data_IF_372443797750
#
_entry.id   IF_372443797750
#
_cell.length_a   1.000
_cell.length_b   1.000
_cell.length_c   1.000
_cell.angle_alpha   90.00
_cell.angle_beta   90.00
_cell.angle_gamma   90.00
#
_symmetry.space_group_name_H-M   'P 1'
#
loop_
_entity.id
_entity.type
_entity.pdbx_description
1 polymer ?
#
# COMPACT_ATOMS: atom_id res chain seq x y z
N UNK A 1 37.16 5.01 -19.39
CA UNK A 1 35.99 4.31 -18.81
C UNK A 1 35.55 2.95 -19.17
N UNK A 2 35.89 2.24 -18.11
CA UNK A 2 35.71 0.53 -18.28
C UNK A 2 34.37 0.71 -18.08
N UNK A 3 33.63 -0.29 -19.39
CA UNK A 3 32.25 -0.48 -19.47
C UNK A 3 32.57 -2.11 -18.96
N UNK A 4 32.24 -2.28 -18.09
CA UNK A 4 32.63 -3.82 -17.00
C UNK A 4 31.59 -4.77 -17.61
N UNK A 5 30.88 -4.87 -18.97
CA UNK A 5 29.71 -5.46 -19.47
C UNK A 5 30.82 -6.64 -20.14
N UNK A 6 32.29 -6.33 -20.23
CA UNK A 6 33.26 -7.15 -20.80
C UNK A 6 33.35 -8.43 -20.35
N UNK A 7 32.67 -9.72 -20.34
CA UNK A 7 32.95 -11.10 -19.73
C UNK A 7 33.96 -11.74 -19.02
N UNK A 8 35.12 -10.89 -19.95
CA UNK A 8 37.01 -11.02 -19.47
C UNK A 8 36.58 -10.29 -18.53
N UNK A 9 35.90 -9.49 -17.30
CA UNK A 9 36.52 -8.75 -16.16
C UNK A 9 35.40 -9.47 -15.23
N UNK A 10 34.75 -10.08 -15.07
CA UNK A 10 33.76 -10.80 -14.35
C UNK A 10 34.58 -11.88 -13.46
N UNK A 11 35.81 -12.74 -13.83
CA UNK A 11 36.52 -13.25 -12.74
C UNK A 11 36.82 -12.25 -11.66
N UNK A 12 37.69 -11.53 -12.43
CA UNK A 12 38.11 -10.57 -11.56
C UNK A 12 37.51 -10.27 -10.64
N UNK A 13 36.07 -9.79 -10.90
CA UNK A 13 35.33 -9.16 -9.59
C UNK A 13 34.33 -9.70 -9.09
N UNK A 14 34.26 -11.17 -9.22
CA UNK A 14 34.09 -12.22 -8.52
C UNK A 14 35.23 -12.37 -7.30
N UNK A 15 36.30 -12.86 -7.88
CA UNK A 15 37.50 -12.35 -6.72
C UNK A 15 37.88 -11.77 -6.02
N UNK A 16 37.70 -10.49 -6.08
CA UNK A 16 38.01 -9.35 -5.79
C UNK A 16 36.49 -8.85 -4.96
N UNK A 17 35.18 -9.46 -5.50
CA UNK A 17 34.58 -9.16 -4.23
C UNK A 17 34.51 -9.75 -3.02
N UNK A 18 34.56 -11.63 -3.98
CA UNK A 18 34.73 -11.98 -2.56
C UNK A 18 35.67 -12.18 -1.58
N UNK A 19 36.88 -11.74 -2.21
CA UNK A 19 38.08 -11.84 -1.26
C UNK A 19 37.68 -10.28 -0.23
N UNK A 20 36.95 -9.36 -0.41
CA UNK A 20 37.09 -8.56 -0.26
C UNK A 20 35.28 -8.66 1.19
N UNK A 21 35.03 -9.22 0.50
CA UNK A 21 33.57 -9.42 1.73
C UNK A 21 34.51 -10.61 2.87
N UNK A 22 34.72 -11.00 2.40
CA UNK A 22 35.91 -12.26 3.56
C UNK A 22 36.90 -11.64 4.23
N UNK A 23 37.32 -10.59 3.50
CA UNK A 23 38.73 -9.53 4.93
C UNK A 23 37.56 -8.85 5.83
N UNK A 24 36.49 -8.50 5.48
CA UNK A 24 35.62 -7.64 6.24
C UNK A 24 34.67 -8.62 7.63
N UNK A 25 34.72 -9.79 7.19
CA UNK A 25 33.95 -10.92 7.83
C UNK A 25 34.27 -10.55 9.58
N UNK A 26 33.72 -10.33 10.30
CA UNK A 26 34.24 -10.36 11.90
C UNK A 26 35.18 -9.32 12.06
N UNK A 27 35.62 -8.32 11.26
CA UNK A 27 36.59 -7.54 11.33
C UNK A 27 36.05 -6.00 11.70
N UNK A 28 35.69 -4.89 12.44
CA UNK A 28 35.56 -3.96 12.31
C UNK A 28 36.02 -3.16 11.96
N UNK A 29 37.44 -2.95 11.78
CA UNK A 29 38.59 -2.06 11.47
C UNK A 29 38.26 -1.96 9.91
N UNK A 30 38.57 -3.50 9.20
CA UNK A 30 38.35 -3.58 8.07
C UNK A 30 36.63 -2.88 7.42
N UNK A 31 35.90 -3.14 7.91
CA UNK A 31 34.60 -2.39 7.60
C UNK A 31 34.05 -1.02 7.83
N UNK A 32 35.52 -0.52 8.90
CA UNK A 32 35.42 0.92 8.96
C UNK A 32 35.96 1.67 7.74
N UNK A 33 37.45 1.23 7.56
CA UNK A 33 38.27 1.25 6.13
C UNK A 33 37.25 1.96 5.56
N UNK A 34 37.01 0.21 4.87
CA UNK A 34 36.11 0.16 3.05
C UNK A 34 34.74 0.70 3.35
N UNK A 35 33.97 0.91 4.26
CA UNK A 35 32.86 1.84 4.12
C UNK A 35 33.04 2.85 4.16
N UNK A 36 34.45 3.61 5.03
CA UNK A 36 34.33 5.22 4.82
C UNK A 36 34.87 5.56 3.48
N UNK A 37 35.53 4.79 2.79
CA UNK A 37 36.16 4.92 1.24
C UNK A 37 34.61 4.73 0.41
N UNK A 38 34.18 4.07 0.69
CA UNK A 38 32.97 3.35 -0.34
C UNK A 38 31.91 4.74 -0.28
N UNK A 39 31.27 4.85 1.21
CA UNK A 39 30.09 6.10 1.22
C UNK A 39 30.60 7.69 0.86
N UNK A 40 32.38 8.05 0.85
CA UNK A 40 32.71 8.76 0.16
C UNK A 40 32.74 9.06 -0.95
N UNK A 41 32.53 8.38 -1.99
CA UNK A 41 32.71 8.33 -3.22
C UNK A 41 31.20 9.13 -3.97
N UNK A 42 31.95 9.87 -5.06
CA UNK A 42 30.63 10.93 -5.67
C UNK A 42 30.96 10.56 -7.33
N UNK A 43 31.58 9.91 -7.41
CA UNK A 43 31.36 9.83 -9.13
C UNK A 43 30.24 8.72 -9.59
N UNK A 44 29.86 8.70 -10.58
CA UNK A 44 28.59 8.59 -11.06
C UNK A 44 28.39 6.79 -11.17
N UNK A 45 30.00 6.23 -11.16
CA UNK A 45 29.95 4.55 -11.67
C UNK A 45 30.87 4.64 -10.70
N UNK A 46 30.73 5.02 -9.48
CA UNK A 46 31.44 4.14 -8.38
C UNK A 46 31.69 2.58 -8.26
N UNK A 47 32.63 2.34 -7.59
CA UNK A 47 32.93 0.75 -7.52
C UNK A 47 31.64 -0.19 -6.93
N UNK A 48 31.10 0.25 -5.92
CA UNK A 48 30.01 0.01 -5.38
C UNK A 48 28.08 -0.17 -6.68
N UNK A 49 28.30 0.63 -7.29
CA UNK A 49 27.46 1.09 -8.14
C UNK A 49 27.74 -0.04 -9.58
N UNK A 50 29.26 -0.09 -10.00
CA UNK A 50 29.73 -0.99 -11.06
C UNK A 50 28.82 -2.79 -10.04
N UNK A 51 29.94 -2.96 -9.32
CA UNK A 51 29.36 -4.09 -8.56
C UNK A 51 28.13 -4.65 -8.42
N UNK A 52 27.21 -4.02 -8.34
CA UNK A 52 25.53 -4.14 -8.22
C UNK A 52 25.30 -4.19 -9.52
N UNK A 53 25.22 -3.75 -10.24
CA UNK A 53 25.57 -3.40 -12.34
C UNK A 53 25.67 -5.35 -12.20
N UNK A 54 26.89 -5.55 -12.07
CA UNK A 54 27.07 -6.48 -12.67
C UNK A 54 25.82 -7.69 -13.04
N UNK A 55 25.87 -8.26 -13.78
CA UNK A 55 25.11 -9.25 -14.31
C UNK A 55 25.49 -10.25 -13.49
N UNK A 56 26.46 -10.58 -13.04
CA UNK A 56 26.66 -12.00 -12.11
C UNK A 56 26.13 -11.84 -10.81
N UNK A 57 25.34 -13.30 -10.82
CA UNK A 57 25.07 -13.36 -9.63
C UNK A 57 25.59 -13.38 -8.05
N UNK A 58 27.05 -14.30 -8.20
CA UNK A 58 28.08 -14.16 -7.01
C UNK A 58 29.17 -12.97 -6.95
N UNK A 59 29.06 -12.19 -8.13
CA UNK A 59 29.47 -11.11 -7.69
C UNK A 59 28.44 -9.94 -6.90
N UNK A 60 26.76 -10.19 -7.29
CA UNK A 60 25.91 -9.63 -6.60
C UNK A 60 26.07 -10.18 -4.57
N UNK A 61 25.86 -11.37 -4.89
CA UNK A 61 25.66 -12.29 -3.54
C UNK A 61 27.40 -11.57 -2.95
N UNK A 62 27.92 -11.55 -3.46
CA UNK A 62 29.52 -11.19 -2.31
C UNK A 62 29.57 -9.76 -1.98
N UNK A 63 28.49 -8.83 -3.07
CA UNK A 63 28.57 -7.10 -2.53
C UNK A 63 27.24 -7.26 -1.46
N UNK A 64 26.47 -8.08 -1.88
CA UNK A 64 25.36 -7.93 -0.76
C UNK A 64 25.81 -8.25 0.41
N UNK A 65 26.44 -9.61 0.80
CA UNK A 65 27.29 -9.55 2.00
C UNK A 65 27.80 -9.05 2.59
N UNK A 66 28.48 -7.79 1.77
CA UNK A 66 29.74 -7.40 2.16
C UNK A 66 28.48 -6.09 2.30
N UNK A 67 27.83 -5.56 2.30
CA UNK A 67 27.33 -4.15 2.27
C UNK A 67 26.59 -4.80 4.01
N UNK A 68 25.73 -5.84 4.01
CA UNK A 68 25.08 -6.36 5.29
C UNK A 68 25.98 -6.62 6.14
N UNK A 69 26.82 -6.79 6.24
CA UNK A 69 28.28 -7.49 7.27
C UNK A 69 28.86 -5.78 7.67
N UNK A 70 28.87 -5.27 6.85
CA UNK A 70 29.33 -3.67 6.82
C UNK A 70 27.86 -2.71 8.11
N UNK A 71 27.03 -2.95 7.89
CA UNK A 71 25.62 -2.59 8.24
C UNK A 71 24.85 -2.97 10.01
N UNK A 72 25.74 -4.26 9.88
CA UNK A 72 25.33 -5.59 10.56
C UNK A 72 25.29 -4.84 12.30
N UNK A 73 23.89 -4.59 12.67
CA UNK A 73 24.10 -4.26 14.25
C UNK A 73 24.71 -2.67 13.91
N UNK A 74 25.10 -1.94 13.23
CA UNK A 74 25.67 -0.62 12.89
C UNK A 74 24.66 0.15 12.63
N UNK A 75 23.95 1.13 13.56
CA UNK A 75 22.93 2.48 13.07
C UNK A 75 23.65 3.43 12.22
N UNK A 76 25.24 3.25 12.45
CA UNK A 76 26.12 4.49 12.16
C UNK A 76 26.37 4.44 10.34
N UNK A 77 26.45 3.00 10.36
CA UNK A 77 26.85 2.32 9.22
C UNK A 77 25.37 2.44 8.34
N UNK A 78 24.47 1.84 8.98
CA UNK A 78 23.49 2.15 8.41
C UNK A 78 22.44 3.57 7.83
N UNK A 79 23.18 4.51 8.49
CA UNK A 79 22.48 5.97 8.56
C UNK A 79 23.39 6.16 7.42
N UNK A 80 24.37 6.25 6.97
CA UNK A 80 25.39 6.53 6.35
C UNK A 80 25.47 5.78 4.74
N UNK A 81 24.66 4.39 4.55
CA UNK A 81 23.99 4.40 3.86
C UNK A 81 23.00 4.81 2.96
N UNK A 82 22.21 5.33 3.38
CA UNK A 82 21.17 6.38 2.91
C UNK A 82 21.44 8.09 2.75
N UNK A 83 22.41 8.24 3.37
CA UNK A 83 22.22 9.86 3.16
C UNK A 83 23.84 9.64 2.44
N UNK A 84 24.31 9.29 2.24
CA UNK A 84 25.55 9.03 1.21
C UNK A 84 25.65 9.19 -0.52
N UNK A 85 25.94 9.94 -1.40
CA UNK A 85 25.65 9.87 -3.15
C UNK A 85 25.62 8.33 -3.15
N UNK A 86 27.26 7.72 -3.20
CA UNK A 86 27.28 6.37 -3.23
C UNK A 86 26.08 5.60 -2.62
N UNK A 87 25.63 5.43 -1.40
CA UNK A 87 25.05 4.56 -0.94
C UNK A 87 23.78 4.69 -1.65
N UNK A 88 22.46 6.01 -1.57
CA UNK A 88 21.63 5.72 -2.35
C UNK A 88 21.21 5.32 -3.82
N UNK A 89 22.56 5.62 -4.48
CA UNK A 89 22.77 5.06 -6.07
C UNK A 89 22.76 3.73 -5.77
N UNK A 90 23.32 2.74 -4.63
CA UNK A 90 23.49 1.69 -4.42
C UNK A 90 21.79 1.31 -4.66
N UNK A 91 21.09 1.59 -3.21
CA UNK A 91 20.23 1.24 -2.75
C UNK A 91 19.02 1.50 -4.63
N UNK A 92 19.53 2.63 -4.92
CA UNK A 92 18.65 2.66 -6.39
C UNK A 92 18.87 1.34 -7.30
N UNK A 93 19.48 1.12 -7.48
CA UNK A 93 20.03 0.01 -8.42
C UNK A 93 19.76 -1.39 -8.16
N UNK A 94 20.23 -1.62 -6.27
CA UNK A 94 19.88 -2.77 -5.57
C UNK A 94 17.94 -2.85 -6.11
N UNK A 95 17.09 -2.10 -6.02
CA UNK A 95 15.73 -1.98 -6.15
C UNK A 95 15.38 -1.89 -7.20
N UNK A 96 16.23 -1.27 -8.32
CA UNK A 96 15.65 -1.78 -9.55
C UNK A 96 15.56 -3.39 -10.49
N UNK A 97 16.70 -4.24 -9.38
CA UNK A 97 16.83 -5.80 -10.17
C UNK A 97 16.00 -6.48 -9.25
N UNK A 98 14.99 -5.92 -8.29
CA UNK A 98 14.13 -6.69 -6.98
C UNK A 98 12.89 -8.04 -7.82
N UNK A 99 12.34 -7.01 -8.94
CA UNK A 99 11.55 -7.83 -9.66
C UNK A 99 12.42 -9.20 -9.84
N UNK A 100 13.50 -8.98 -10.84
CA UNK A 100 14.20 -9.99 -11.44
C UNK A 100 15.09 -11.06 -10.36
N UNK A 101 15.35 -10.78 -9.35
CA UNK A 101 15.75 -11.08 -8.54
C UNK A 101 15.12 -11.98 -7.45
N UNK A 102 13.70 -11.23 -7.48
CA UNK A 102 12.49 -12.68 -6.82
C UNK A 102 11.78 -13.96 -8.02
N UNK A 103 12.44 -13.56 -9.40
CA UNK A 103 12.27 -14.42 -10.28
C UNK A 103 13.43 -15.53 -10.34
N UNK A 104 14.40 -15.38 -9.44
CA UNK A 104 15.39 -16.32 -9.41
C UNK A 104 15.57 -17.13 -8.43
N UNK A 105 15.16 -18.22 -8.32
CA UNK A 105 14.87 -19.02 -7.24
C UNK A 105 15.91 -19.52 -7.04
N UNK A 106 17.27 -19.78 -7.86
CA UNK A 106 18.38 -20.67 -7.60
C UNK A 106 19.59 -19.69 -6.90
N UNK A 107 19.10 -18.31 -6.65
CA UNK A 107 20.38 -17.09 -6.35
C UNK A 107 19.42 -16.85 -4.46
N UNK A 108 20.63 -16.50 -3.90
CA UNK A 108 19.88 -15.99 -2.47
C UNK A 108 19.96 -14.49 -2.44
N UNK A 109 19.95 -14.29 -3.39
CA UNK A 109 20.26 -12.43 -3.54
C UNK A 109 18.80 -11.87 -3.58
N UNK A 110 17.81 -12.14 -3.50
CA UNK A 110 16.67 -11.41 -3.09
C UNK A 110 16.46 -11.73 -1.46
N UNK A 111 16.85 -12.80 -0.91
CA UNK A 111 16.84 -12.57 0.72
C UNK A 111 17.92 -11.49 1.08
N UNK A 112 19.12 -11.69 0.58
CA UNK A 112 20.23 -10.87 1.35
C UNK A 112 19.31 -9.30 1.01
N UNK A 113 18.92 -8.94 -0.23
CA UNK A 113 18.22 -7.74 -0.45
C UNK A 113 17.40 -7.34 0.58
N UNK A 114 16.53 -8.45 0.85
CA UNK A 114 15.19 -8.38 1.82
C UNK A 114 16.06 -7.74 2.86
N UNK A 115 16.99 -9.26 3.38
CA UNK A 115 17.73 -8.31 4.86
C UNK A 115 17.93 -7.35 5.07
N UNK A 116 19.03 -7.13 4.04
CA UNK A 116 19.70 -5.87 4.06
C UNK A 116 18.92 -4.22 4.39
N UNK A 117 17.31 -4.50 3.39
CA UNK A 117 16.25 -3.22 3.29
C UNK A 117 15.72 -3.77 4.67
N UNK A 118 14.96 -4.74 5.18
CA UNK A 118 14.33 -5.17 5.98
C UNK A 118 15.23 -4.30 7.64
N UNK A 119 16.51 -4.43 7.57
CA UNK A 119 17.39 -3.98 8.79
C UNK A 119 17.29 -2.00 8.51
N UNK A 120 17.01 -1.34 7.59
CA UNK A 120 17.44 -0.42 7.29
C UNK A 120 16.22 0.33 8.10
N UNK A 121 14.23 -0.61 7.81
CA UNK A 121 13.69 -0.33 8.40
C UNK A 121 13.65 -0.74 10.08
N UNK A 122 13.70 -1.77 10.78
CA UNK A 122 14.17 -1.47 11.71
C UNK A 122 14.82 -0.87 12.35
N UNK A 123 15.82 -0.19 12.31
CA UNK A 123 16.64 0.67 12.83
C UNK A 123 16.08 2.46 12.29
N UNK A 124 14.49 2.15 12.09
CA UNK A 124 13.72 3.32 11.77
C UNK A 124 14.38 4.56 9.87
N UNK A 125 14.62 4.08 9.76
CA UNK A 125 15.38 4.54 8.39
C UNK A 125 14.41 5.09 7.35
N UNK A 126 13.46 4.10 7.33
CA UNK A 126 12.08 4.12 6.35
C UNK A 126 11.91 5.09 5.99
N UNK A 127 10.90 6.11 6.68
CA UNK A 127 10.96 7.84 6.24
C UNK A 127 12.43 8.23 5.74
N UNK A 128 13.18 8.06 6.17
CA UNK A 128 14.34 9.40 5.27
C UNK A 128 14.99 8.35 3.87
N UNK A 129 14.89 6.80 3.96
CA UNK A 129 14.88 5.97 2.80
C UNK A 129 14.07 6.22 1.47
N UNK A 130 12.64 6.68 1.93
CA UNK A 130 11.56 6.63 1.02
C UNK A 130 11.71 7.95 0.12
N UNK A 131 12.44 8.46 1.49
CA UNK A 131 11.94 11.01 0.87
C UNK A 131 13.28 10.67 -0.53
N UNK A 132 14.42 9.61 -0.07
CA UNK A 132 15.29 10.29 -1.03
C UNK A 132 15.55 9.43 -2.30
N UNK A 133 14.14 8.27 -2.24
CA UNK A 133 14.13 7.97 -3.92
C UNK A 133 12.65 8.63 -4.31
N UNK A 134 12.09 9.71 -3.79
CA UNK A 134 11.41 10.78 -4.60
C UNK A 134 12.07 11.62 -5.46
N UNK A 135 11.52 11.49 -6.61
CA UNK A 135 11.02 12.41 -7.27
C UNK A 135 10.76 13.51 -7.54
N UNK A 136 10.89 15.21 -7.00
CA UNK A 136 10.31 16.18 -6.57
C UNK A 136 9.12 16.83 -8.08
N UNK A 137 9.77 16.26 -9.48
CA UNK A 137 9.14 16.47 -10.79
C UNK A 137 8.03 15.64 -10.67
N UNK A 138 8.00 14.61 -10.14
CA UNK A 138 6.88 13.58 -10.52
C UNK A 138 5.91 13.34 -9.20
N UNK A 139 4.87 13.59 -9.23
CA UNK A 139 3.37 13.91 -8.33
C UNK A 139 3.26 12.26 -8.47
N UNK A 140 3.90 11.22 -8.29
CA UNK A 140 3.22 9.83 -8.35
C UNK A 140 4.96 9.38 -7.62
N UNK A 141 4.52 8.45 -6.74
CA UNK A 141 5.53 7.21 -6.36
C UNK A 141 6.29 7.04 -6.95
N UNK A 142 8.04 6.78 -7.08
CA UNK A 142 8.17 6.53 -7.92
C UNK A 142 8.66 4.65 -8.09
N UNK A 143 9.28 4.02 -9.25
CA UNK A 143 8.88 2.52 -8.87
C UNK A 143 9.69 1.97 -7.60
N UNK A 144 10.82 2.94 -7.57
CA UNK A 144 11.66 2.88 -6.26
C UNK A 144 11.11 2.06 -4.89
N UNK A 145 10.42 3.56 -4.83
CA UNK A 145 9.28 3.47 -3.37
C UNK A 145 8.35 2.79 -3.99
N UNK A 146 7.49 2.33 -4.56
CA UNK A 146 6.62 1.08 -4.83
C UNK A 146 7.87 -0.29 -4.43
N UNK A 147 8.57 -0.43 -4.73
CA UNK A 147 9.12 -1.59 -4.61
C UNK A 147 9.73 -1.78 -3.29
N UNK A 148 9.91 -0.73 -2.30
CA UNK A 148 10.54 -0.67 -1.15
C UNK A 148 8.97 -0.76 0.16
N UNK A 149 7.64 0.32 -0.96
CA UNK A 149 6.53 -0.22 -0.07
C UNK A 149 6.54 -1.59 -0.26
N UNK A 150 6.59 -1.93 -1.15
CA UNK A 150 6.04 -3.83 -1.36
C UNK A 150 7.09 -4.82 -0.28
N UNK A 151 8.45 -4.14 0.43
CA UNK A 151 9.01 -4.87 1.12
C UNK A 151 8.72 -4.41 1.91
N UNK A 152 8.35 -3.09 2.96
CA UNK A 152 7.84 -2.87 4.01
C UNK A 152 6.38 -3.75 3.97
N UNK A 153 5.24 -3.86 3.43
CA UNK A 153 4.11 -4.80 3.69
C UNK A 153 4.68 -6.11 3.98
N UNK A 154 5.78 -6.70 2.99
CA UNK A 154 6.06 -7.86 3.41
C UNK A 154 6.73 -8.19 5.28
N UNK A 155 7.56 -6.82 5.54
CA UNK A 155 7.94 -7.08 6.96
C UNK A 155 6.55 -7.28 7.78
N UNK A 156 5.64 -6.23 7.37
CA UNK A 156 4.67 -6.22 8.48
C UNK A 156 4.07 -7.65 8.44
N UNK A 157 3.79 -8.12 7.38
CA UNK A 157 3.18 -9.75 7.59
C UNK A 157 3.84 -10.27 8.23
N UNK A 158 5.55 -10.48 8.23
CA UNK A 158 6.38 -11.33 9.17
C UNK A 158 6.53 -11.09 10.18
N UNK A 159 6.41 -9.50 10.69
CA UNK A 159 7.02 -9.76 11.79
C UNK A 159 5.66 -8.86 13.10
N UNK A 160 5.55 -8.86 13.99
CA UNK A 160 4.77 -7.83 15.12
C UNK A 160 5.24 -6.62 15.17
N UNK A 161 4.68 -5.39 14.94
CA UNK A 161 5.44 -4.44 15.08
C UNK A 161 5.82 -4.18 16.41
N UNK A 162 6.99 -3.96 17.55
CA UNK A 162 7.23 -3.43 18.45
C UNK A 162 7.27 -2.03 18.29
N UNK A 163 6.59 -1.14 19.24
CA UNK A 163 6.24 0.00 19.11
C UNK A 163 7.85 0.82 19.94
N UNK A 164 7.89 1.44 19.15
CA UNK A 164 9.18 2.70 19.59
C UNK A 164 9.03 3.87 18.74
N UNK A 165 10.06 4.71 18.95
CA UNK A 165 9.87 6.02 18.60
C UNK A 165 9.70 6.18 16.69
N UNK A 166 10.77 5.38 15.96
CA UNK A 166 10.70 5.13 15.19
C UNK A 166 9.37 4.06 14.38
N UNK A 167 8.99 3.99 15.24
CA UNK A 167 7.32 3.07 14.65
C UNK A 167 6.25 4.74 14.20
N UNK A 168 6.81 5.31 15.02
CA UNK A 168 5.85 6.54 14.75
C UNK A 168 6.20 7.45 13.80
N UNK A 169 7.28 7.91 13.50
CA UNK A 169 7.90 7.96 12.29
C UNK A 169 7.58 7.93 11.14
N UNK A 170 8.04 6.14 11.25
CA UNK A 170 7.30 4.84 10.03
C UNK A 170 6.01 5.21 9.88
N UNK A 171 4.75 5.43 10.56
CA UNK A 171 3.44 5.43 10.80
C UNK A 171 3.08 7.28 9.93
N UNK A 172 3.72 8.06 10.42
CA UNK A 172 3.46 9.13 9.95
C UNK A 172 3.92 9.74 8.56
N UNK A 173 4.95 8.97 7.93
CA UNK A 173 5.20 9.00 6.81
C UNK A 173 4.09 8.20 5.91
N UNK A 174 3.81 6.77 6.04
CA UNK A 174 3.14 6.52 5.79
C UNK A 174 1.44 6.96 5.22
N UNK A 175 1.15 7.63 6.17
CA UNK A 175 -0.14 8.68 6.26
C UNK A 175 0.21 9.77 5.66
N UNK A 176 1.14 10.29 5.54
CA UNK A 176 1.55 11.31 4.63
C UNK A 176 1.66 11.20 3.07
N UNK A 177 2.40 9.89 2.65
CA UNK A 177 2.35 8.94 2.00
C UNK A 177 0.74 8.91 0.91
N UNK A 178 0.15 7.83 2.04
CA UNK A 178 -0.91 7.94 1.53
C UNK A 178 -2.25 9.34 1.15
N UNK A 179 -1.89 10.42 2.03
CA UNK A 179 -3.18 11.51 1.83
C UNK A 179 -2.38 12.43 0.55
N UNK A 180 -0.99 12.37 0.44
CA UNK A 180 -0.34 12.86 -0.98
C UNK A 180 -0.84 12.30 -2.13
N UNK A 181 -1.43 11.02 -2.53
CA UNK A 181 -1.77 10.50 -3.43
C UNK A 181 -3.26 10.43 -3.81
N UNK A 182 -3.93 10.50 -2.39
CA UNK A 182 -5.44 11.04 -2.48
C UNK A 182 -6.20 11.47 -3.63
N UNK A 183 -5.73 12.80 -3.43
CA UNK A 183 -6.37 13.83 -4.58
C UNK A 183 -6.48 13.44 -5.75
N UNK A 184 -4.86 12.85 -6.31
CA UNK A 184 -4.73 12.61 -7.68
C UNK A 184 -5.69 11.38 -8.09
N UNK A 185 -5.72 10.24 -6.93
CA UNK A 185 -6.50 9.33 -7.10
C UNK A 185 -7.45 9.60 -7.67
N UNK A 186 -8.36 10.46 -6.29
CA UNK A 186 -9.71 11.18 -6.45
C UNK A 186 -10.19 11.59 -8.04
N UNK A 187 -9.17 12.23 -8.74
CA UNK A 187 -8.96 12.99 -9.82
C UNK A 187 -9.34 11.82 -10.55
N UNK A 188 -8.43 11.02 -10.87
CA UNK A 188 -8.56 9.93 -12.35
C UNK A 188 -9.60 8.88 -11.98
N UNK A 189 -9.83 8.95 -10.99
CA UNK A 189 -11.54 8.57 -10.71
C UNK A 189 -12.35 9.02 -11.58
N UNK A 190 -12.56 10.23 -11.24
CA UNK A 190 -13.74 11.26 -11.99
C UNK A 190 -13.46 11.32 -13.43
N UNK A 191 -12.31 11.52 -13.63
CA UNK A 191 -11.70 11.41 -15.42
C UNK A 191 -12.06 10.25 -15.52
N UNK A 192 -12.13 9.19 -15.18
CA UNK A 192 -12.32 7.82 -15.77
C UNK A 192 -13.92 7.63 -16.01
N UNK A 193 -14.53 8.68 -15.08
CA UNK A 193 -16.13 8.58 -15.22
C UNK A 193 -16.43 8.99 -16.26
N UNK A 194 -16.02 10.58 -16.67
CA UNK A 194 -16.40 11.13 -18.08
C UNK A 194 -15.43 10.80 -19.20
N UNK A 195 -15.45 9.32 -19.30
CA UNK A 195 -14.39 8.68 -20.82
C UNK A 195 -13.24 9.72 -21.11
N UNK A 196 -12.71 10.42 -20.16
CA UNK A 196 -11.72 10.77 -20.91
C UNK A 196 -10.15 9.91 -20.48
N UNK A 197 -9.40 10.71 -21.55
CA UNK A 197 -7.71 9.79 -21.36
C UNK A 197 -7.28 9.31 -20.19
N UNK A 198 -7.00 7.88 -19.73
CA UNK A 198 -6.63 7.78 -18.82
C UNK A 198 -5.00 8.62 -18.53
N UNK A 199 -4.39 8.60 -17.77
CA UNK A 199 -2.80 9.24 -17.29
C UNK A 199 -2.45 8.20 -17.72
N UNK A 200 -1.12 8.65 -18.10
CA UNK A 200 0.19 7.60 -18.13
C UNK A 200 0.75 7.62 -16.45
N UNK A 201 1.26 6.63 -16.46
CA UNK A 201 1.40 6.03 -14.58
C UNK A 201 0.14 5.93 -13.86
N UNK A 202 -0.75 5.91 -14.38
CA UNK A 202 -1.95 4.85 -13.67
C UNK A 202 -1.53 3.94 -12.84
N UNK A 203 -1.01 3.03 -12.72
CA UNK A 203 -1.19 1.86 -12.48
C UNK A 203 0.20 1.52 -11.20
N UNK A 204 0.78 2.99 -11.08
CA UNK A 204 1.99 2.81 -9.98
C UNK A 204 1.18 3.88 -9.24
N UNK A 205 0.75 4.52 -9.10
CA UNK A 205 -0.10 5.33 -8.33
C UNK A 205 -1.26 4.05 -7.42
N UNK A 206 -1.91 3.81 -7.84
CA UNK A 206 -3.20 2.56 -7.86
C UNK A 206 -1.91 1.16 -6.75
N UNK A 207 -0.87 1.07 -7.33
CA UNK A 207 0.23 -0.28 -6.45
C UNK A 207 0.37 0.79 -4.88
N UNK A 208 0.46 1.94 -5.33
CA UNK A 208 0.88 2.42 -4.19
C UNK A 208 -0.20 2.92 -3.41
N UNK A 209 -1.74 2.91 -3.93
CA UNK A 209 -2.81 3.51 -3.28
C UNK A 209 -3.04 1.95 -2.56
N UNK A 210 -2.83 0.73 -2.74
CA UNK A 210 -2.95 -0.39 -2.29
C UNK A 210 -2.05 -0.69 -1.21
N UNK A 211 -0.80 -1.00 -1.38
CA UNK A 211 0.20 -1.05 -0.23
C UNK A 211 0.18 0.14 0.75
N UNK A 212 -0.14 1.21 1.03
CA UNK A 212 -0.77 2.37 1.69
C UNK A 212 -1.98 2.11 2.57
N UNK A 213 -2.39 1.64 1.81
CA UNK A 213 -4.11 0.91 3.24
C UNK A 213 -3.99 -0.77 3.54
N UNK A 214 -2.98 -1.07 2.85
CA UNK A 214 -2.48 -2.49 3.64
C UNK A 214 -1.44 -2.31 4.77
N UNK A 215 -0.67 -1.38 4.67
CA UNK A 215 0.06 -0.58 5.99
C UNK A 215 -0.75 -0.16 6.78
N UNK A 216 -1.52 0.47 6.40
CA UNK A 216 -2.58 1.36 7.22
C UNK A 216 -3.38 0.04 8.27
N UNK A 217 -4.13 -0.80 7.12
CA UNK A 217 -5.39 -1.67 7.73
C UNK A 217 -4.24 -2.07 8.68
N UNK A 218 -3.30 -2.69 8.68
CA UNK A 218 -2.26 -3.49 9.61
C UNK A 218 -2.09 -2.51 11.13
N UNK A 219 -1.83 -0.99 10.41
CA UNK A 219 -1.34 -0.34 11.53
C UNK A 219 -2.54 0.00 12.35
N UNK A 220 -3.62 -0.02 11.80
CA UNK A 220 -4.68 0.41 12.54
C UNK A 220 -5.31 -1.11 13.05
N UNK A 221 -4.77 -2.06 13.17
CA UNK A 221 -6.08 -3.13 13.20
C UNK A 221 -4.63 -3.30 14.71
N UNK A 222 -3.26 -3.53 14.82
CA UNK A 222 -2.80 -3.99 15.55
C UNK A 222 -1.80 -2.64 16.58
N UNK A 223 -1.64 -1.50 16.07
CA UNK A 223 -1.64 -0.56 16.27
C UNK A 223 -1.81 -0.44 18.08
N UNK A 224 -1.14 0.12 19.19
CA UNK A 224 -1.44 0.53 20.24
C UNK A 224 -2.36 2.25 20.20
N UNK A 225 -3.08 1.99 21.46
CA UNK A 225 -3.39 4.00 21.23
C UNK A 225 -2.88 5.26 21.09
N UNK A 226 -1.28 4.77 21.13
CA UNK A 226 -0.71 5.87 20.25
C UNK A 226 -0.17 5.99 19.11
N UNK A 227 -0.15 4.92 18.35
CA UNK A 227 -0.74 4.74 17.29
C UNK A 227 -1.67 5.12 16.51
N UNK A 228 -3.05 4.80 17.11
CA UNK A 228 -3.91 4.90 16.23
C UNK A 228 -4.14 6.73 16.60
N UNK A 229 -3.38 7.31 17.65
CA UNK A 229 -3.75 8.64 17.66
C UNK A 229 -2.93 9.64 16.68
N UNK A 230 -1.67 8.93 16.33
CA UNK A 230 -0.87 9.35 15.14
C UNK A 230 -1.55 9.47 13.75
N UNK A 231 -2.45 8.09 13.68
CA UNK A 231 -2.78 7.67 12.65
C UNK A 231 -3.88 9.10 12.11
N UNK A 232 -4.59 8.75 13.28
CA UNK A 232 -5.92 10.38 13.33
C UNK A 232 -5.15 11.72 13.18
N UNK A 233 -3.78 12.21 14.01
CA UNK A 233 -3.68 13.48 13.73
C UNK A 233 -2.83 13.88 12.35
N UNK A 234 -2.58 12.38 11.90
CA UNK A 234 -2.06 12.97 9.99
C UNK A 234 -3.41 12.78 9.12
N UNK A 235 -4.36 13.05 9.92
CA UNK A 235 -6.03 13.41 8.84
C UNK A 235 -6.01 11.73 8.28
N UNK A 236 -6.01 10.55 8.71
CA UNK A 236 -6.27 9.42 7.60
C UNK A 236 -7.90 9.34 7.26
N UNK A 237 -8.73 9.60 8.61
CA UNK A 237 -9.95 9.79 8.07
C UNK A 237 -10.85 10.34 7.20
N UNK A 238 -10.40 11.63 7.12
CA UNK A 238 -10.58 13.09 6.40
C UNK A 238 -9.93 12.14 5.01
N UNK A 239 -9.34 11.70 4.51
CA UNK A 239 -8.96 11.35 3.03
C UNK A 239 -8.89 9.70 2.73
N UNK A 240 -9.88 9.07 3.84
CA UNK A 240 -10.53 8.12 3.77
C UNK A 240 -11.54 8.15 3.07
N UNK A 241 -12.61 8.94 4.00
CA UNK A 241 -13.68 9.26 4.14
C UNK A 241 -13.98 9.95 2.25
N UNK A 242 -13.33 10.69 1.71
CA UNK A 242 -12.99 11.40 0.26
C UNK A 242 -12.59 10.13 -0.29
N UNK A 243 -11.80 9.31 -0.18
CA UNK A 243 -11.73 8.38 -1.26
C UNK A 243 -12.89 7.44 -1.32
N UNK A 244 -13.23 7.14 -0.26
CA UNK A 244 -14.17 6.04 -0.30
C UNK A 244 -15.80 6.52 -0.51
N UNK A 245 -15.99 7.79 -1.02
CA UNK A 245 -17.44 8.88 -1.29
C UNK A 245 -16.96 8.92 -3.07
N UNK A 246 -15.38 9.19 -3.42
CA UNK A 246 -15.84 8.68 -4.73
C UNK A 246 -15.36 7.25 -5.24
N UNK A 247 -14.90 6.48 -4.44
CA UNK A 247 -14.94 4.75 -4.70
C UNK A 247 -16.25 4.49 -4.66
N UNK A 248 -17.18 4.53 -4.26
CA UNK A 248 -19.04 4.24 -4.37
C UNK A 248 -19.60 5.05 -5.25
N UNK A 249 -19.19 6.15 -5.57
CA UNK A 249 -19.44 6.61 -6.93
C UNK A 249 -19.15 5.91 -8.32
N UNK A 250 -17.88 5.73 -8.75
CA UNK A 250 -16.96 5.56 -9.49
C UNK A 250 -17.41 4.03 -9.92
N UNK A 251 -16.70 2.91 -8.97
CA UNK A 251 -16.89 1.36 -8.93
C UNK A 251 -17.84 1.00 -8.87
N UNK A 252 -18.51 0.49 -10.08
CA UNK A 252 -19.80 -0.39 -9.64
C UNK A 252 -19.91 -1.56 -8.49
N UNK A 253 -21.07 -2.10 -7.87
CA UNK A 253 -20.79 -3.24 -7.13
C UNK A 253 -20.81 -4.57 -8.05
N UNK A 254 -20.17 -5.07 -7.51
CA UNK A 254 -20.01 -6.58 -8.81
C UNK A 254 -20.43 -7.58 -7.72
N UNK A 255 -21.63 -8.29 -8.22
CA UNK A 255 -22.26 -9.73 -7.69
C UNK A 255 -22.24 -10.73 -8.67
N UNK A 256 -21.98 -11.89 -8.54
CA UNK A 256 -22.26 -13.06 -9.40
C UNK A 256 -23.22 -12.62 -10.29
N UNK A 257 -24.33 -12.31 -9.72
CA UNK A 257 -25.54 -12.15 -10.68
C UNK A 257 -25.39 -10.85 -11.67
N UNK A 258 -24.82 -10.14 -11.55
CA UNK A 258 -24.17 -8.67 -12.46
C UNK A 258 -23.19 -9.16 -13.17
N UNK A 259 -22.21 -10.21 -13.16
CA UNK A 259 -20.90 -10.52 -13.69
C UNK A 259 -21.56 -11.27 -15.06
N UNK A 260 -23.04 -12.01 -14.67
CA UNK A 260 -23.52 -12.54 -16.17
C UNK A 260 -23.61 -11.73 -17.04
N UNK A 261 -23.81 -10.26 -16.83
CA UNK A 261 -24.71 -9.11 -17.83
C UNK A 261 -23.47 -8.29 -18.31
N UNK A 262 -22.91 -8.04 -17.87
CA UNK A 262 -21.46 -6.75 -17.88
C UNK A 262 -20.36 -7.48 -18.36
N UNK A 263 -20.15 -7.92 -19.55
CA UNK A 263 -19.02 -8.34 -20.45
C UNK A 263 -17.83 -7.00 -20.87
N UNK A 264 -17.94 -6.23 -20.56
CA UNK A 264 -17.74 -4.97 -21.68
C UNK A 264 -16.69 -3.83 -20.72
N UNK A 265 -17.22 -4.11 -19.25
CA UNK A 265 -16.08 -2.73 -18.38
C UNK A 265 -14.91 -3.35 -17.95
N UNK A 266 -14.48 -4.43 -17.87
CA UNK A 266 -13.56 -5.52 -17.23
C UNK A 266 -12.03 -4.61 -16.53
N UNK A 267 -11.73 -3.89 -17.36
CA UNK A 267 -10.28 -3.40 -17.25
C UNK A 267 -10.41 -2.24 -16.17
N UNK A 268 -11.13 -1.43 -16.10
CA UNK A 268 -10.71 -0.35 -15.13
C UNK A 268 -11.35 -1.22 -13.98
N UNK A 269 -12.14 -1.87 -13.70
CA UNK A 269 -12.27 -2.33 -12.13
C UNK A 269 -11.49 -3.39 -11.29
N UNK A 270 -10.31 -3.72 -12.24
CA UNK A 270 -9.55 -4.89 -11.78
C UNK A 270 -8.49 -4.11 -10.76
N UNK A 271 -8.40 -2.84 -11.45
CA UNK A 271 -7.19 -2.03 -10.53
C UNK A 271 -8.15 -1.04 -9.74
N UNK A 272 -8.64 -1.64 -8.79
CA UNK A 272 -9.26 -0.86 -7.71
C UNK A 272 -10.34 -2.19 -6.34
N UNK A 273 -9.72 -2.85 -7.06
CA UNK A 273 -10.37 -3.90 -5.95
C UNK A 273 -9.69 -4.05 -4.39
N UNK A 274 -10.53 -4.55 -3.92
CA UNK A 274 -10.43 -4.25 -2.29
C UNK A 274 -10.28 -2.70 -1.68
N UNK A 275 -10.13 -1.81 -2.19
CA UNK A 275 -10.01 -0.47 -2.13
C UNK A 275 -11.15 -0.16 -1.11
N UNK A 276 -11.92 0.00 -1.52
CA UNK A 276 -13.61 0.45 -0.46
C UNK A 276 -13.52 -0.74 0.79
N UNK A 277 -13.29 -1.85 0.76
CA UNK A 277 -12.79 -2.95 1.30
C UNK A 277 -12.27 -2.32 2.69
N UNK A 278 -10.90 -2.37 2.26
CA UNK A 278 -9.84 -2.20 3.41
C UNK A 278 -10.05 -0.65 3.66
N UNK A 279 -10.99 0.27 3.16
CA UNK A 279 -10.80 1.80 3.68
C UNK A 279 -11.87 1.71 5.01
N UNK A 280 -12.98 0.92 4.32
CA UNK A 280 -14.02 0.86 5.70
C UNK A 280 -13.54 -0.30 6.63
N UNK A 281 -12.65 -1.00 6.63
CA UNK A 281 -11.97 -2.10 7.20
C UNK A 281 -11.38 -0.73 8.21
N UNK A 282 -10.75 -0.30 7.73
CA UNK A 282 -9.51 0.71 8.47
C UNK A 282 -10.53 2.03 9.45
N UNK A 283 -11.37 2.51 8.93
CA UNK A 283 -12.43 3.67 9.56
C UNK A 283 -12.93 2.94 10.75
N UNK A 284 -13.28 1.45 10.55
CA UNK A 284 -13.91 0.61 11.80
C UNK A 284 -12.96 0.28 13.38
N UNK A 285 -11.38 0.57 12.86
CA UNK A 285 -10.56 -0.26 13.36
C UNK A 285 -10.30 1.13 13.83
N UNK A 286 -10.61 2.13 13.58
CA UNK A 286 -10.16 3.40 14.08
C UNK A 286 -10.96 4.33 15.12
N UNK A 287 -12.56 4.01 14.32
CA UNK A 287 -13.48 4.10 15.48
C UNK A 287 -13.94 3.00 17.04
N UNK A 288 -12.87 2.40 17.28
CA UNK A 288 -13.23 1.45 18.33
C UNK A 288 -12.89 2.20 19.65
N UNK A 289 -13.72 2.22 20.42
CA UNK A 289 -13.56 2.97 21.52
C UNK A 289 -12.87 4.76 21.47
N UNK A 290 -13.03 5.01 20.21
CA UNK A 290 -12.43 6.71 20.11
C UNK A 290 -13.27 7.87 19.71
N UNK A 291 -13.84 8.13 21.22
CA UNK A 291 -14.86 9.33 20.27
C UNK A 291 -14.48 10.11 19.43
N UNK A 292 -13.27 10.85 19.59
CA UNK A 292 -13.09 11.43 18.64
C UNK A 292 -12.79 11.04 17.02
N UNK A 293 -12.25 10.26 16.96
CA UNK A 293 -12.84 9.85 15.22
C UNK A 293 -13.90 9.28 15.20
N UNK A 294 -14.71 8.85 15.95
CA UNK A 294 -16.24 8.54 15.77
C UNK A 294 -17.14 9.49 15.62
N UNK A 295 -16.54 10.80 16.06
CA UNK A 295 -17.55 11.99 15.88
C UNK A 295 -16.79 13.05 14.18
N UNK A 296 -15.45 12.44 14.44
CA UNK A 296 -14.77 12.83 12.84
C UNK A 296 -16.07 12.46 11.59
N UNK A 297 -15.63 10.74 11.74
CA UNK A 297 -16.92 10.37 10.74
C UNK A 297 -18.27 11.01 10.76
N UNK A 298 -18.73 11.13 11.67
CA UNK A 298 -20.47 11.68 11.69
C UNK A 298 -20.20 12.74 10.85
N UNK A 299 -19.20 13.92 11.22
CA UNK A 299 -19.54 15.26 10.65
C UNK A 299 -18.87 15.10 9.14
N UNK A 300 -18.27 14.43 8.71
CA UNK A 300 -17.42 14.07 7.53
C UNK A 300 -18.71 13.46 6.29
N UNK A 301 -19.55 13.09 7.01
CA UNK A 301 -20.89 12.58 6.69
C UNK A 301 -20.41 10.85 6.03
N UNK A 302 -19.76 10.53 6.59
CA UNK A 302 -19.21 8.63 6.66
C UNK A 302 -20.26 8.26 7.28
N UNK A 303 -20.84 7.88 7.98
CA UNK A 303 -21.72 7.26 8.71
C UNK A 303 -23.07 6.66 7.55
N UNK A 304 -23.41 7.13 7.03
CA UNK A 304 -24.32 6.68 5.57
C UNK A 304 -23.35 6.23 4.79
N UNK A 305 -22.23 6.67 4.06
CA UNK A 305 -21.17 6.06 3.14
C UNK A 305 -21.30 4.78 3.63
N UNK A 306 -20.82 4.85 5.26
CA UNK A 306 -20.29 3.01 5.46
C UNK A 306 -21.44 2.05 5.20
N UNK A 307 -22.70 2.76 5.60
CA UNK A 307 -23.86 1.93 5.38
C UNK A 307 -24.66 1.62 3.79
N UNK A 308 -23.82 2.09 3.32
CA UNK A 308 -23.89 1.86 1.69
C UNK A 308 -22.98 0.99 1.19
N UNK A 309 -21.70 0.72 2.09
CA UNK A 309 -21.42 -0.99 1.59
C UNK A 309 -21.77 -1.89 2.63
N UNK A 310 -22.84 -2.03 3.41
CA UNK A 310 -23.45 -3.00 3.49
C UNK A 310 -23.70 -4.44 3.14
N UNK A 311 -23.28 -4.27 1.50
CA UNK A 311 -24.03 -4.94 0.76
C UNK A 311 -22.46 -5.96 -0.06
N UNK A 312 -23.45 -6.86 -0.18
CA UNK A 312 -22.47 -7.72 -1.17
C UNK A 312 -21.43 -7.25 -2.48
N UNK A 313 -20.41 -7.32 -2.41
CA UNK A 313 -19.91 -7.21 -3.71
C UNK A 313 -17.95 -7.56 -3.84
N UNK A 314 -18.20 -8.15 -4.81
CA UNK A 314 -17.42 -9.23 -5.20
C UNK A 314 -16.21 -9.02 -5.55
N UNK A 315 -15.72 -7.16 -6.23
CA UNK A 315 -14.34 -6.58 -6.00
C UNK A 315 -13.74 -6.58 -4.71
N UNK A 316 -14.47 -6.30 -3.98
CA UNK A 316 -14.53 -6.02 -2.34
C UNK A 316 -15.32 -7.20 -1.45
N UNK A 317 -14.89 -8.38 -1.30
CA UNK A 317 -14.36 -9.55 -0.65
C UNK A 317 -15.02 -9.15 1.06
N UNK A 318 -15.73 -9.42 1.67
CA UNK A 318 -15.96 -9.24 3.15
C UNK A 318 -16.70 -8.04 3.33
N UNK A 319 -16.63 -7.06 2.51
CA UNK A 319 -16.89 -5.59 2.56
C UNK A 319 -18.34 -5.48 3.43
N UNK A 320 -19.61 -6.31 3.21
CA UNK A 320 -20.24 -6.24 4.31
C UNK A 320 -19.84 -6.53 5.81
N UNK A 321 -19.28 -7.41 6.16
CA UNK A 321 -18.74 -7.38 7.60
C UNK A 321 -17.79 -6.64 7.56
N UNK A 322 -17.05 -6.02 7.47
CA UNK A 322 -16.11 -4.79 7.61
C UNK A 322 -17.22 -3.42 7.83
N UNK A 323 -18.40 -3.11 7.20
CA UNK A 323 -18.94 -2.20 7.18
C UNK A 323 -20.12 -2.67 8.05
N UNK A 324 -20.69 -3.68 8.67
CA UNK A 324 -21.65 -3.80 9.95
C UNK A 324 -20.43 -3.34 11.35
N UNK A 325 -19.39 -4.10 11.14
CA UNK A 325 -17.67 -4.09 12.36
C UNK A 325 -17.69 -2.52 12.80
N UNK A 326 -17.66 -1.34 11.18
CA UNK A 326 -17.24 -0.35 11.64
C UNK A 326 -18.33 0.74 11.71
N UNK A 327 -19.55 0.00 11.53
CA UNK A 327 -21.03 0.77 12.17
C UNK A 327 -21.29 0.53 13.60
N UNK A 328 -20.96 -0.57 13.94
CA UNK A 328 -20.79 -1.24 15.63
C UNK A 328 -19.43 -0.15 16.47
N UNK A 329 -19.11 -0.05 15.77
CA UNK A 329 -17.57 0.71 16.47
C UNK A 329 -17.93 2.08 16.23
N UNK A 330 -18.62 2.38 14.93
CA UNK A 330 -19.06 4.33 14.94
C UNK A 330 -20.33 4.80 16.11
N UNK A 331 -20.80 3.66 16.62
CA UNK A 331 -22.45 3.94 17.24
C UNK A 331 -21.92 3.55 18.84
N UNK A 332 -21.14 2.42 19.33
CA UNK A 332 -20.90 2.17 20.65
C UNK A 332 -20.18 3.43 21.50
N UNK A 333 -21.03 3.70 22.54
CA UNK A 333 -20.80 4.90 23.42
C UNK A 333 -20.82 5.93 22.71
N UNK A 334 -21.62 6.39 21.35
CA UNK A 334 -21.83 7.39 20.68
C UNK A 334 -23.42 8.09 20.78
N UNK A 335 -24.01 8.54 21.80
CA UNK A 335 -25.69 8.90 21.68
C UNK A 335 -25.83 9.93 20.03
N UNK A 336 -24.86 10.57 19.84
CA UNK A 336 -24.68 11.66 18.44
C UNK A 336 -24.93 10.53 17.12
N UNK A 337 -24.05 9.58 17.39
CA UNK A 337 -24.38 8.97 16.17
C UNK A 337 -25.50 7.86 16.18
N UNK A 338 -25.81 7.26 17.23
CA UNK A 338 -27.20 6.88 17.24
C UNK A 338 -28.20 7.76 16.62
N UNK A 339 -27.94 8.54 17.17
CA UNK A 339 -29.39 9.48 16.84
C UNK A 339 -29.51 10.00 15.38
N UNK A 340 -28.22 10.16 14.77
CA UNK A 340 -27.89 10.08 13.05
C UNK A 340 -28.68 8.61 12.42
N UNK A 341 -27.89 7.49 13.30
CA UNK A 341 -28.67 6.56 12.52
C UNK A 341 -30.38 6.06 12.45
N UNK A 342 -31.06 6.70 14.02
CA UNK A 342 -32.41 6.71 13.88
C UNK A 342 -33.04 7.85 12.71
N UNK A 343 -32.75 8.30 12.61
CA UNK A 343 -33.28 9.63 11.21
C UNK A 343 -33.01 8.59 10.10
N UNK A 344 -31.87 7.90 9.96
CA UNK A 344 -31.71 7.34 8.71
C UNK A 344 -33.15 6.32 8.30
N UNK A 345 -34.30 6.98 7.52
CA UNK A 345 -35.49 6.38 7.03
C UNK A 345 -35.01 5.53 5.93
N UNK A 346 -35.50 4.29 5.55
CA UNK A 346 -36.02 3.71 4.22
C UNK A 346 -36.76 4.33 2.90
N UNK A 347 -35.93 4.83 2.47
CA UNK A 347 -36.33 5.47 0.80
C UNK A 347 -36.94 4.92 -0.07
N UNK A 348 -35.75 3.93 -0.78
CA UNK A 348 -36.72 3.19 -2.11
C UNK A 348 -36.01 2.10 -2.05
N UNK A 349 -36.72 0.84 -2.29
CA UNK A 349 -36.12 -0.94 -3.35
C UNK A 349 -35.07 -0.40 -3.97
N UNK A 350 -34.13 -0.49 -4.57
CA UNK A 350 -33.31 -1.04 -5.61
C UNK A 350 -33.70 -1.91 -6.46
N UNK A 351 -34.42 -2.24 -7.67
CA UNK A 351 -34.83 -3.32 -8.51
C UNK A 351 -33.47 -4.12 -8.90
N UNK A 352 -33.13 -4.85 -8.51
CA UNK A 352 -31.82 -6.04 -9.05
C UNK A 352 -32.30 -6.46 -10.38
N UNK A 353 -31.29 -6.38 -11.52
CA UNK A 353 -31.47 -6.96 -12.74
C UNK A 353 -32.04 -7.71 -13.00
N UNK A 354 -31.31 -9.06 -12.29
CA UNK A 354 -32.04 -10.29 -12.49
C UNK A 354 -33.11 -10.49 -12.08
N UNK A 355 -34.18 -9.75 -11.14
CA UNK A 355 -35.54 -9.86 -10.35
C UNK A 355 -36.50 -9.24 -11.82
N UNK A 356 -35.62 -8.20 -11.86
CA UNK A 356 -36.46 -8.20 -13.50
C UNK A 356 -36.33 -8.85 -14.23
N UNK A 357 -35.73 -9.28 -15.20
CA UNK A 357 -35.44 -10.03 -15.52
C UNK A 357 -36.66 -11.26 -16.38
N UNK A 358 -36.95 -12.09 -14.50
CA UNK A 358 -37.90 -12.74 -13.98
C UNK A 358 -39.36 -12.15 -14.32
N UNK A 359 -39.26 -11.34 -14.30
CA UNK A 359 -40.52 -10.23 -13.84
C UNK A 359 -40.69 -9.80 -12.30
N UNK A 360 -40.28 -10.10 -11.54
CA UNK A 360 -40.23 -9.68 -10.23
C UNK A 360 -40.14 -8.38 -9.68
N UNK A 361 -40.84 -7.28 -9.56
CA UNK A 361 -40.31 -6.29 -8.63
C UNK A 361 -40.19 -6.50 -6.98
N UNK A 362 -38.99 -5.66 -6.67
CA UNK A 362 -39.63 -5.23 -5.29
C UNK A 362 -40.22 -3.77 -5.08
N UNK A 363 -40.95 -4.47 -3.93
CA UNK A 363 -41.75 -2.73 -3.47
C UNK A 363 -41.53 -2.66 -1.76
N UNK A 364 -41.37 -1.72 -1.16
CA UNK A 364 -41.24 -1.42 -0.07
C UNK A 364 -42.75 -1.52 1.06
N UNK A 365 -42.69 -2.13 1.49
CA UNK A 365 -43.43 -2.54 2.67
C UNK A 365 -44.28 -1.40 3.42
N UNK A 366 -45.61 -1.15 3.65
CA UNK A 366 -45.60 -0.23 4.72
C UNK A 366 -44.47 -0.20 6.13
N UNK A 367 -43.93 -1.99 6.82
CA UNK A 367 -42.94 -1.86 7.62
C UNK A 367 -41.84 -1.84 7.42
N UNK A 368 -41.16 -1.54 6.76
CA UNK A 368 -40.00 -1.11 5.77
C UNK A 368 -39.74 -2.36 5.69
N UNK A 369 -40.06 -3.29 5.19
CA UNK A 369 -39.83 -4.61 5.06
C UNK A 369 -39.75 -4.51 3.08
N UNK A 370 -38.90 -5.21 2.35
CA UNK A 370 -39.04 -5.45 0.84
C UNK A 370 -40.30 -6.66 1.15
N UNK A 371 -40.85 -5.97 -0.04
CA UNK A 371 -42.20 -7.48 -0.38
C UNK A 371 -41.84 -7.53 -2.06
N UNK A 372 -41.95 -8.86 -2.79
CA UNK A 372 -42.00 -8.83 -4.08
C UNK A 372 -43.25 -8.90 -4.25
N UNK A 373 -43.18 -8.38 -6.11
CA UNK A 373 -44.96 -8.50 -6.36
C UNK A 373 -44.19 -8.46 -7.55
N UNK A 374 -45.58 -9.87 -9.06
CA UNK A 374 -45.14 -9.95 -10.08
C UNK A 374 -45.28 -9.04 -11.24
N UNK A 375 -44.93 -8.44 -11.90
CA UNK A 375 -44.62 -7.23 -13.09
C UNK A 375 -45.84 -7.86 -13.75
N UNK A 376 -47.12 -6.66 -13.80
CA UNK A 376 -48.54 -7.39 -14.44
C UNK A 376 -48.39 -7.34 -15.99
N UNK A 377 -47.33 -6.51 -16.56
CA UNK A 377 -47.06 -6.74 -17.86
C UNK A 377 -46.48 -7.80 -18.46
N UNK A 378 -45.80 -8.20 -17.57
CA UNK A 378 -45.19 -10.15 -17.52
C UNK A 378 -46.15 -11.24 -18.15
N UNK A 379 -47.34 -11.01 -17.35
CA UNK A 379 -48.34 -11.74 -16.78
C UNK A 379 -49.20 -12.47 -18.23
N UNK A 380 -49.00 -11.75 -19.80
CA UNK A 380 -49.57 -11.81 -21.03
C UNK A 380 -49.13 -12.97 -22.13
N UNK A 381 -48.06 -14.03 -21.37
CA UNK A 381 -48.32 -15.68 -22.33
C UNK A 381 -48.96 -16.29 -21.42
N UNK A 382 -50.25 -16.64 -21.77
CA UNK A 382 -50.83 -17.93 -21.60
C UNK A 382 -50.75 -18.68 -23.08
#
# INVERSE_FOLDING_TARGET
MLKFDDNRFVPILRFGSQALSNVITGNVDAQELIWSDFMNRTEPNDILSTLVNCEDCVVLTSVLVLVYNCIHENEFRSKTLIESHSGIRFLKLLLERADTLLEDESSQNFELMYALISRLIDFGFFPSLYDSLNNPSIQVPTRHQIILLKILDSVFFSSSLKINETSISLCTRIVKGFNSICPRVIYIMQQAENNSVVMENSHLLYTALVLFLQCIGKLSQEGDREMRECLSKEGIITSSISLLFQADKTLPRMTNATTLVTQTHQQASSDFKFVKRDIVKIIGNMAYENKIVQDEVRELGGIPLILNQCNIDDNNPYIREYAIFALRNLLINNPENQKLFEQLTPIETVQHPVLQDVGIMTELGQDGKIKFSIDPSKNGRK
#
